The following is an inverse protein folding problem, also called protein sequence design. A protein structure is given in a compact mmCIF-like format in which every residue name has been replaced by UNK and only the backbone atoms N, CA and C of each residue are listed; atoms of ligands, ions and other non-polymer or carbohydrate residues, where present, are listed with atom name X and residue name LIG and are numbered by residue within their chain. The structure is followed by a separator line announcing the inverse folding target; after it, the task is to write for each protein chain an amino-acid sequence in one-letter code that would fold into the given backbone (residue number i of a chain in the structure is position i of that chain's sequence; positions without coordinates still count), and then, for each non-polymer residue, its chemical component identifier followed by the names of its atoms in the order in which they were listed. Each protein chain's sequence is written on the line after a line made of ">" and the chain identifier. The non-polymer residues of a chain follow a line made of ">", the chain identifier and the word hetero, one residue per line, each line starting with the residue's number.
data_IF_451117147837
#
_entry.id   IF_451117147837
#
_cell.length_a   1.000
_cell.length_b   1.000
_cell.length_c   1.000
_cell.angle_alpha   90.00
_cell.angle_beta   90.00
_cell.angle_gamma   90.00
#
_symmetry.space_group_name_H-M   'P 1'
#
loop_
_entity.id
_entity.type
_entity.pdbx_description
1 polymer ?
#
# COMPACT_ATOMS: atom_id res chain seq x y z
N UNK A 1 -52.66 -31.05 29.26
CA UNK A 1 -53.87 -30.52 28.21
C UNK A 1 -54.38 -29.67 28.39
N UNK A 2 -54.84 -28.65 27.48
CA UNK A 2 -55.17 -27.23 27.55
C UNK A 2 -55.68 -25.89 28.52
N UNK A 3 -55.45 -24.87 27.94
CA UNK A 3 -55.18 -24.14 26.46
C UNK A 3 -55.62 -23.05 26.82
N UNK A 4 -54.94 -22.13 26.24
CA UNK A 4 -55.26 -20.58 25.58
C UNK A 4 -56.19 -20.13 26.32
N UNK A 5 -55.86 -18.58 27.33
CA UNK A 5 -56.65 -17.28 27.02
C UNK A 5 -55.05 -16.46 27.95
N UNK A 6 -54.63 -15.54 27.41
CA UNK A 6 -55.03 -14.49 26.18
C UNK A 6 -53.52 -13.98 25.32
N UNK A 7 -53.53 -13.89 24.41
CA UNK A 7 -52.34 -13.31 23.80
C UNK A 7 -52.69 -12.24 23.02
N UNK A 8 -53.28 -11.60 23.47
CA UNK A 8 -54.26 -10.76 22.24
C UNK A 8 -53.50 -8.73 22.45
N UNK A 9 -52.23 -8.66 23.11
CA UNK A 9 -51.84 -7.13 22.71
C UNK A 9 -50.63 -7.35 22.06
N UNK A 10 -50.27 -7.80 20.94
CA UNK A 10 -49.37 -7.42 20.16
C UNK A 10 -49.50 -6.99 18.62
N UNK A 11 -50.96 -7.08 18.13
CA UNK A 11 -50.39 -6.72 16.32
C UNK A 11 -51.43 -5.63 16.17
N UNK A 12 -51.32 -3.95 16.49
CA UNK A 12 -51.61 -3.33 16.26
C UNK A 12 -50.37 -1.80 16.39
N UNK A 13 -49.17 -2.75 15.69
CA UNK A 13 -48.58 -1.26 15.03
C UNK A 13 -48.45 -1.68 13.64
N UNK A 14 -49.52 -1.48 13.06
CA UNK A 14 -49.16 -1.08 11.69
C UNK A 14 -48.80 -0.02 10.93
N UNK A 15 -47.73 -0.14 10.58
CA UNK A 15 -46.75 1.05 10.32
C UNK A 15 -47.56 1.92 9.33
N UNK A 16 -48.10 3.06 10.15
CA UNK A 16 -48.15 4.59 9.48
C UNK A 16 -46.84 5.15 9.35
N UNK A 17 -46.35 4.32 7.80
CA UNK A 17 -44.58 5.55 7.37
C UNK A 17 -45.85 6.41 6.61
N UNK A 18 -45.20 7.40 7.37
CA UNK A 18 -45.90 8.79 6.97
C UNK A 18 -43.92 8.90 5.87
N UNK A 19 -44.46 8.95 4.44
CA UNK A 19 -43.95 9.51 3.37
C UNK A 19 -43.44 10.73 3.99
N UNK A 20 -42.04 10.86 4.07
CA UNK A 20 -41.38 12.51 4.24
C UNK A 20 -41.09 12.98 5.42
N UNK A 21 -40.40 12.42 6.32
CA UNK A 21 -39.28 12.33 7.10
C UNK A 21 -37.69 12.32 6.35
N UNK A 22 -37.46 13.40 5.73
CA UNK A 22 -36.56 13.53 5.46
C UNK A 22 -34.92 13.49 6.28
N UNK A 23 -34.15 12.41 6.47
CA UNK A 23 -32.75 12.45 7.83
C UNK A 23 -32.51 13.85 7.51
N UNK A 24 -32.68 14.12 9.26
CA UNK A 24 -32.34 15.68 9.52
C UNK A 24 -30.75 15.45 9.46
N UNK A 25 -30.33 16.19 8.09
CA UNK A 25 -28.90 16.29 8.11
C UNK A 25 -28.37 17.08 9.06
N UNK A 26 -28.04 16.67 10.45
CA UNK A 26 -27.41 17.22 11.87
C UNK A 26 -25.78 17.61 11.33
N UNK A 27 -25.33 18.70 10.75
CA UNK A 27 -23.73 18.85 10.70
C UNK A 27 -23.09 19.43 12.09
N UNK A 28 -21.80 18.88 12.16
CA UNK A 28 -21.54 19.13 13.53
C UNK A 28 -20.32 19.77 13.27
N UNK A 29 -19.90 21.16 14.12
CA UNK A 29 -18.44 21.94 13.56
C UNK A 29 -17.97 22.19 15.34
N UNK A 30 -16.66 22.09 15.07
CA UNK A 30 -15.80 22.72 16.56
C UNK A 30 -15.11 23.20 16.01
N UNK A 31 -14.71 24.21 16.75
CA UNK A 31 -13.84 25.56 17.02
C UNK A 31 -13.74 25.97 18.50
N UNK A 32 -12.22 26.07 17.92
CA UNK A 32 -11.37 26.51 19.05
C UNK A 32 -12.16 27.93 19.53
N UNK A 33 -12.46 28.23 20.74
CA UNK A 33 -12.79 29.88 21.44
C UNK A 33 -11.43 30.49 20.73
N UNK A 34 -12.16 32.19 20.25
CA UNK A 34 -11.22 32.84 20.15
C UNK A 34 -11.10 32.72 18.27
N UNK A 35 -11.03 31.86 17.69
CA UNK A 35 -11.12 31.86 16.07
C UNK A 35 -12.30 32.16 15.61
N UNK A 36 -12.21 31.82 14.04
CA UNK A 36 -13.29 32.65 12.92
C UNK A 36 -14.07 30.91 13.06
N UNK A 37 -15.41 30.98 12.99
CA UNK A 37 -16.08 30.06 12.66
C UNK A 37 -17.05 30.20 11.40
N UNK A 38 -16.98 29.20 10.25
CA UNK A 38 -18.00 28.98 9.51
C UNK A 38 -18.80 27.84 9.31
N UNK A 39 -20.01 28.75 8.95
CA UNK A 39 -20.95 27.42 9.23
C UNK A 39 -21.88 27.92 7.89
N UNK A 40 -21.82 26.96 6.53
CA UNK A 40 -22.34 26.75 5.65
C UNK A 40 -23.93 25.93 5.39
N UNK A 41 -24.87 26.13 5.23
CA UNK A 41 -26.11 25.64 4.54
C UNK A 41 -26.10 24.50 3.45
N UNK A 42 -26.54 23.22 3.98
CA UNK A 42 -26.15 22.48 3.21
C UNK A 42 -26.42 22.47 1.56
N UNK A 43 -26.27 22.07 0.63
CA UNK A 43 -26.97 21.63 -0.23
C UNK A 43 -27.79 20.79 -0.99
N UNK A 44 -28.69 20.93 -1.36
CA UNK A 44 -30.06 19.61 -1.53
C UNK A 44 -29.74 19.53 -3.14
N UNK A 45 -29.63 18.37 -3.92
CA UNK A 45 -29.65 18.36 -5.42
C UNK A 45 -31.12 18.62 -5.32
N UNK A 46 -31.19 19.48 -6.48
CA UNK A 46 -32.80 19.52 -7.21
C UNK A 46 -32.97 20.59 -7.75
N UNK A 47 -32.41 21.86 -6.29
CA UNK A 47 -32.53 23.40 -7.08
C UNK A 47 -31.62 23.98 -7.37
N UNK A 48 -31.13 24.82 -8.81
CA UNK A 48 -30.61 25.60 -9.33
C UNK A 48 -30.95 26.95 -8.53
N UNK A 49 -29.47 26.98 -7.20
CA UNK A 49 -30.05 27.99 -6.20
C UNK A 49 -29.75 29.12 -6.39
N UNK A 50 -30.16 29.81 -7.41
CA UNK A 50 -30.24 30.80 -7.96
C UNK A 50 -30.90 31.76 -6.84
N UNK A 51 -30.22 32.71 -6.59
CA UNK A 51 -30.16 34.01 -5.46
C UNK A 51 -31.86 33.47 -4.46
N UNK A 52 -31.69 32.41 -4.14
CA UNK A 52 -32.95 31.57 -2.68
C UNK A 52 -32.68 32.59 -1.63
N UNK A 53 -33.48 33.55 -0.86
CA UNK A 53 -33.30 34.22 0.45
C UNK A 53 -32.85 33.08 1.44
N UNK A 54 -31.91 33.10 1.97
CA UNK A 54 -31.67 31.52 3.78
C UNK A 54 -31.75 32.65 4.89
N UNK A 55 -32.25 31.91 5.69
CA UNK A 55 -32.79 32.75 6.85
C UNK A 55 -31.90 31.92 7.82
N UNK A 56 -30.96 32.46 8.80
CA UNK A 56 -30.29 31.82 9.68
C UNK A 56 -30.81 32.43 10.99
N UNK A 57 -30.65 30.93 11.96
CA UNK A 57 -31.76 31.29 13.20
C UNK A 57 -30.47 30.80 14.41
N UNK A 58 -29.79 31.53 15.45
CA UNK A 58 -28.91 30.78 16.36
C UNK A 58 -30.49 30.26 17.52
N UNK A 59 -30.06 29.38 17.87
CA UNK A 59 -31.23 28.35 18.87
C UNK A 59 -29.64 28.26 19.86
N UNK A 60 -29.37 28.99 20.65
CA UNK A 60 -28.59 29.20 22.06
C UNK A 60 -29.31 29.17 22.97
N UNK A 61 -28.46 29.10 24.07
CA UNK A 61 -29.05 28.44 25.30
C UNK A 61 -29.87 30.24 25.76
N UNK A 62 -29.28 30.89 25.90
CA UNK A 62 -29.44 32.22 26.23
C UNK A 62 -30.46 32.85 25.40
N UNK A 63 -30.65 32.83 24.01
CA UNK A 63 -32.00 33.36 23.09
C UNK A 63 -32.14 32.84 22.10
N UNK A 64 -33.16 33.04 20.93
CA UNK A 64 -33.28 32.55 19.85
C UNK A 64 -33.31 34.32 19.04
N UNK A 65 -31.78 33.86 18.26
CA UNK A 65 -31.80 35.10 17.52
C UNK A 65 -32.45 34.51 16.09
N UNK A 66 -32.28 35.87 15.14
CA UNK A 66 -32.55 35.69 13.34
C UNK A 66 -31.57 36.49 12.81
N UNK A 67 -30.95 36.35 12.72
CA UNK A 67 -29.45 37.24 11.91
C UNK A 67 -30.03 38.16 11.01
N UNK A 68 -30.34 37.23 9.68
CA UNK A 68 -30.60 38.43 8.57
C UNK A 68 -32.02 38.92 8.53
N UNK A 69 -32.59 39.39 10.24
CA UNK A 69 -33.35 40.56 10.65
C UNK A 69 -32.59 41.75 11.55
N UNK A 70 -31.55 41.43 11.76
CA UNK A 70 -30.59 42.37 12.41
C UNK A 70 -29.69 43.32 11.08
N UNK A 71 -29.77 44.22 11.51
CA UNK A 71 -28.88 45.32 10.90
C UNK A 71 -27.47 45.12 10.42
N UNK A 72 -26.95 45.68 9.40
CA UNK A 72 -25.45 45.61 9.60
C UNK A 72 -24.44 46.09 10.62
N UNK A 73 -25.04 47.12 11.35
CA UNK A 73 -24.76 47.47 12.32
C UNK A 73 -24.27 46.85 13.50
N UNK A 74 -25.68 46.13 13.39
CA UNK A 74 -26.02 45.11 15.32
C UNK A 74 -25.13 43.81 14.89
N UNK A 75 -24.91 43.32 13.14
CA UNK A 75 -24.21 41.98 12.77
C UNK A 75 -22.93 42.45 13.31
N UNK A 76 -22.38 43.94 12.74
CA UNK A 76 -20.48 43.92 13.60
C UNK A 76 -20.81 44.20 14.89
N UNK A 77 -21.66 44.38 15.19
CA UNK A 77 -21.34 44.55 16.88
C UNK A 77 -21.04 43.12 17.33
N UNK A 78 -22.19 42.23 16.75
CA UNK A 78 -21.84 40.93 17.17
C UNK A 78 -20.96 40.12 16.71
N UNK A 79 -19.78 40.85 15.77
CA UNK A 79 -18.39 40.02 14.88
C UNK A 79 -19.34 38.88 14.31
N UNK A 80 -20.56 39.36 13.77
CA UNK A 80 -20.71 38.05 12.90
C UNK A 80 -21.51 38.46 11.03
N UNK A 81 -21.11 37.66 10.12
CA UNK A 81 -21.16 37.93 9.01
C UNK A 81 -22.25 36.66 8.40
N UNK A 82 -23.21 37.60 7.70
CA UNK A 82 -24.50 36.79 6.91
C UNK A 82 -24.13 37.09 5.52
N UNK A 83 -24.20 35.61 4.85
CA UNK A 83 -24.54 36.13 2.83
C UNK A 83 -24.75 34.89 2.19
N UNK A 84 -26.27 34.86 1.94
CA UNK A 84 -26.84 33.91 1.68
C UNK A 84 -26.42 32.34 1.68
N UNK A 85 -25.93 31.19 2.12
CA UNK A 85 -25.81 30.27 2.68
C UNK A 85 -24.47 29.93 3.84
N UNK A 86 -23.70 31.07 4.10
CA UNK A 86 -22.83 30.98 4.82
C UNK A 86 -23.38 32.39 5.81
N UNK A 87 -22.46 31.65 7.11
CA UNK A 87 -22.69 32.23 8.49
C UNK A 87 -21.07 31.94 9.12
N UNK A 88 -20.39 33.36 8.88
CA UNK A 88 -19.43 33.29 9.80
C UNK A 88 -19.41 34.42 10.90
N UNK A 89 -18.77 33.77 11.96
CA UNK A 89 -18.33 34.47 13.40
C UNK A 89 -17.18 34.49 13.30
N UNK A 90 -16.77 35.83 13.98
CA UNK A 90 -15.47 36.40 13.10
C UNK A 90 -14.32 35.57 14.56
N UNK A 91 -14.95 36.05 15.65
CA UNK A 91 -14.26 35.40 17.00
C UNK A 91 -15.23 34.38 17.93
N UNK A 92 -14.76 33.25 18.11
CA UNK A 92 -15.95 32.45 18.76
C UNK A 92 -16.16 32.81 19.81
N UNK A 93 -16.77 32.31 20.70
CA UNK A 93 -16.92 32.55 22.15
C UNK A 93 -17.76 31.03 22.53
N UNK A 94 -17.95 30.78 24.26
CA UNK A 94 -18.88 29.63 24.61
C UNK A 94 -20.00 30.37 24.41
N UNK A 95 -19.71 31.56 24.39
CA UNK A 95 -21.59 31.86 24.54
C UNK A 95 -22.20 31.55 23.16
N UNK A 96 -21.52 31.71 21.92
CA UNK A 96 -21.91 31.43 20.73
C UNK A 96 -22.05 29.65 20.55
N UNK A 97 -21.56 28.88 21.40
CA UNK A 97 -22.19 27.33 21.68
C UNK A 97 -24.04 27.32 21.61
N UNK A 98 -24.15 26.46 20.26
CA UNK A 98 -25.52 26.04 20.33
C UNK A 98 -26.28 25.15 19.08
N UNK A 99 -27.08 25.10 18.65
CA UNK A 99 -27.89 24.79 17.42
C UNK A 99 -28.08 26.21 16.46
N UNK A 100 -27.67 25.84 15.32
CA UNK A 100 -28.20 26.99 14.49
C UNK A 100 -28.80 26.19 13.28
N UNK A 101 -30.09 27.03 12.90
CA UNK A 101 -30.70 26.32 11.47
C UNK A 101 -30.64 27.82 10.48
N UNK A 102 -30.47 27.24 9.07
CA UNK A 102 -30.60 27.60 8.15
C UNK A 102 -31.88 27.04 7.09
N UNK A 103 -32.87 28.22 6.53
CA UNK A 103 -33.89 27.72 6.03
C UNK A 103 -34.15 28.35 4.76
N UNK A 104 -34.53 28.16 3.82
CA UNK A 104 -34.67 28.70 2.17
C UNK A 104 -36.23 29.22 2.28
N UNK A 105 -36.45 30.67 1.94
CA UNK A 105 -37.11 31.40 1.85
C UNK A 105 -38.31 30.78 0.83
N UNK A 106 -39.85 30.50 1.04
CA UNK A 106 -40.87 29.23 0.84
C UNK A 106 -40.62 27.90 0.34
N UNK A 107 -39.19 27.29 1.44
CA UNK A 107 -39.32 25.62 2.05
C UNK A 107 -39.35 25.75 3.82
N UNK A 108 -40.60 24.82 3.98
CA UNK A 108 -40.43 24.29 5.30
C UNK A 108 -39.19 23.42 5.76
N UNK A 109 -38.05 22.72 4.64
CA UNK A 109 -37.32 22.82 5.07
C UNK A 109 -35.86 23.24 5.54
N UNK A 110 -35.58 22.52 6.84
CA UNK A 110 -34.33 23.46 7.84
C UNK A 110 -33.38 22.48 8.08
N UNK A 111 -32.43 23.01 7.69
CA UNK A 111 -30.83 22.34 7.74
C UNK A 111 -30.73 22.65 9.32
N UNK A 112 -30.22 21.50 10.13
CA UNK A 112 -29.19 22.15 11.69
C UNK A 112 -28.04 21.85 11.51
N UNK A 113 -27.15 22.58 12.24
CA UNK A 113 -25.38 22.81 12.57
C UNK A 113 -25.49 23.23 14.43
N UNK A 114 -25.20 22.06 14.48
CA UNK A 114 -24.72 22.28 15.84
C UNK A 114 -23.62 22.75 15.74
N UNK A 115 -23.16 24.15 16.86
CA UNK A 115 -21.46 24.48 16.85
C UNK A 115 -21.47 24.12 18.08
N UNK A 116 -19.87 23.41 18.46
CA UNK A 116 -19.64 23.21 19.71
C UNK A 116 -18.21 23.87 19.84
N UNK A 117 -17.91 24.51 21.17
CA UNK A 117 -16.94 25.89 20.88
C UNK A 117 -16.12 25.06 22.08
N UNK A 118 -14.73 24.95 21.62
CA UNK A 118 -13.63 23.90 22.77
C UNK A 118 -12.82 25.20 23.33
N UNK A 119 -12.27 25.15 23.77
CA UNK A 119 -11.23 25.99 25.27
C UNK A 119 -10.18 25.34 25.22
N UNK A 120 -9.26 25.98 25.45
CA UNK A 120 -7.40 24.73 25.79
C UNK A 120 -6.96 24.02 26.74
N UNK A 121 -8.46 24.07 27.34
CA UNK A 121 -8.57 23.07 28.99
C UNK A 121 -8.91 21.89 28.47
N UNK A 122 -10.23 21.43 27.09
CA UNK A 122 -10.88 20.42 26.28
C UNK A 122 -9.63 19.33 25.72
N UNK A 123 -8.85 18.50 26.18
CA UNK A 123 -8.17 17.26 25.77
C UNK A 123 -8.97 16.56 25.01
N UNK A 124 -9.95 16.32 24.89
CA UNK A 124 -11.35 15.59 24.43
C UNK A 124 -11.53 15.69 22.83
N UNK A 125 -11.72 16.92 22.63
CA UNK A 125 -11.79 17.30 21.25
C UNK A 125 -10.63 18.00 20.38
N UNK A 126 -9.62 17.93 20.89
CA UNK A 126 -8.02 17.80 19.65
C UNK A 126 -8.31 16.53 18.84
N UNK A 127 -8.49 15.65 19.68
CA UNK A 127 -8.63 14.18 19.05
C UNK A 127 -9.45 14.05 18.10
N UNK A 128 -10.83 14.46 17.70
CA UNK A 128 -12.14 14.25 16.79
C UNK A 128 -12.33 14.98 15.80
N UNK A 129 -11.28 16.03 15.64
CA UNK A 129 -11.03 16.54 14.09
C UNK A 129 -9.32 16.60 13.53
N UNK A 130 -8.78 15.78 14.25
CA UNK A 130 -7.40 15.44 13.25
C UNK A 130 -7.63 14.70 12.55
N UNK A 131 -6.95 15.00 11.16
CA UNK A 131 -6.87 14.45 10.08
C UNK A 131 -5.23 13.46 9.84
N UNK A 132 -5.53 12.79 9.23
CA UNK A 132 -4.52 11.08 9.64
C UNK A 132 -4.09 11.55 8.38
N UNK A 133 -2.69 11.41 8.11
CA UNK A 133 -1.41 11.29 6.59
C UNK A 133 -0.41 10.57 7.43
N UNK A 134 0.09 9.52 5.68
CA UNK A 134 0.91 8.95 5.65
C UNK A 134 2.17 9.25 4.68
N UNK A 135 3.00 8.92 5.39
CA UNK A 135 4.35 9.02 4.29
C UNK A 135 5.50 8.09 4.30
N UNK A 136 6.39 8.14 3.72
CA UNK A 136 7.76 7.16 3.81
C UNK A 136 9.01 8.08 4.26
N UNK A 137 10.35 7.17 4.98
CA UNK A 137 11.38 7.65 5.00
C UNK A 137 12.02 7.99 3.67
N UNK A 138 12.84 9.52 3.56
CA UNK A 138 13.59 9.46 2.35
C UNK A 138 13.26 10.00 1.45
N UNK A 139 12.09 10.43 1.03
CA UNK A 139 10.71 10.76 0.34
C UNK A 139 10.64 12.55 0.84
N UNK A 140 10.60 13.25 -0.70
CA UNK A 140 9.92 14.73 -0.02
C UNK A 140 8.16 14.70 0.00
N UNK A 141 7.85 15.13 0.65
CA UNK A 141 6.78 15.38 1.15
C UNK A 141 6.17 16.66 1.57
N UNK A 142 4.99 17.17 1.78
CA UNK A 142 4.36 18.65 1.43
C UNK A 142 3.06 18.00 2.15
N UNK A 143 2.86 18.73 3.42
CA UNK A 143 1.58 18.97 4.47
C UNK A 143 0.78 19.93 3.89
N UNK A 144 -0.77 19.56 3.88
CA UNK A 144 -1.71 20.19 3.10
C UNK A 144 -2.60 20.30 4.32
N UNK A 145 -2.85 21.47 4.31
CA UNK A 145 -3.93 22.18 5.15
C UNK A 145 -5.50 21.63 4.93
N UNK A 146 -6.19 21.16 5.57
CA UNK A 146 -7.37 20.67 5.51
C UNK A 146 -8.55 21.50 4.54
N UNK A 147 -8.78 21.28 3.35
CA UNK A 147 -9.52 22.59 2.62
C UNK A 147 -10.62 22.42 3.63
N UNK A 148 -11.35 24.02 3.85
CA UNK A 148 -12.61 24.16 4.10
C UNK A 148 -12.89 24.52 2.75
N UNK A 149 -14.26 24.11 2.92
CA UNK A 149 -15.04 23.85 1.13
C UNK A 149 -16.09 25.06 0.87
N UNK A 150 -15.41 26.52 1.35
CA UNK A 150 -15.88 27.93 2.05
C UNK A 150 -15.51 29.07 0.58
N UNK A 151 -16.39 29.61 -0.47
CA UNK A 151 -16.19 30.32 -1.04
C UNK A 151 -16.32 31.79 -0.66
N UNK A 152 -15.58 32.66 -0.05
CA UNK A 152 -15.81 33.95 0.74
C UNK A 152 -15.86 35.30 -0.19
N UNK A 153 -15.10 34.85 -1.57
CA UNK A 153 -15.41 35.74 -2.89
C UNK A 153 -16.39 36.66 -2.47
N UNK A 154 -17.47 36.54 -1.71
CA UNK A 154 -18.62 37.88 -1.49
C UNK A 154 -18.66 38.06 -0.14
N UNK A 155 -17.85 37.90 0.16
CA UNK A 155 -17.98 39.00 1.69
C UNK A 155 -16.87 39.44 2.27
N UNK A 156 -15.82 39.90 1.32
CA UNK A 156 -14.86 40.47 1.22
C UNK A 156 -13.83 40.53 2.62
N UNK A 157 -13.95 38.79 2.65
CA UNK A 157 -12.43 38.30 3.45
C UNK A 157 -11.62 37.65 2.23
N UNK A 158 -10.55 38.16 2.53
CA UNK A 158 -9.36 37.61 1.76
C UNK A 158 -8.24 36.69 2.69
N UNK A 159 -7.77 35.65 1.97
CA UNK A 159 -6.68 34.48 2.54
C UNK A 159 -5.64 35.74 2.62
N UNK A 160 -4.56 35.38 3.82
CA UNK A 160 -3.72 36.16 3.73
C UNK A 160 -2.37 35.47 4.08
N UNK A 161 -2.57 34.28 4.18
CA UNK A 161 -1.77 33.21 4.12
C UNK A 161 -1.75 31.96 4.92
N UNK A 162 -0.81 31.04 5.30
CA UNK A 162 -1.21 29.86 6.16
C UNK A 162 0.41 29.24 6.93
N UNK A 163 0.82 29.18 8.07
CA UNK A 163 1.32 28.97 9.09
C UNK A 163 1.43 27.27 9.52
N UNK A 164 2.90 26.49 9.56
CA UNK A 164 2.49 25.55 10.48
C UNK A 164 3.27 25.32 11.52
N UNK A 165 2.71 24.61 12.81
CA UNK A 165 3.17 24.75 14.15
C UNK A 165 3.23 23.15 14.53
N UNK A 166 4.81 22.28 14.42
CA UNK A 166 5.00 21.08 15.56
C UNK A 166 4.19 21.36 16.32
N UNK A 167 3.96 20.50 17.67
CA UNK A 167 3.62 20.47 18.86
C UNK A 167 5.43 19.58 19.16
N UNK A 168 5.44 20.42 20.43
CA UNK A 168 6.72 20.37 20.69
C UNK A 168 8.14 19.84 19.88
N UNK A 169 8.29 20.82 18.77
CA UNK A 169 9.56 20.82 17.67
C UNK A 169 9.21 21.57 16.78
N UNK A 170 10.19 21.47 16.35
CA UNK A 170 10.66 22.47 14.72
C UNK A 170 9.34 22.40 13.56
N UNK A 171 9.06 23.39 12.92
CA UNK A 171 8.30 23.24 12.02
C UNK A 171 8.19 23.05 10.69
N UNK A 172 7.87 22.66 9.77
CA UNK A 172 8.55 22.66 8.23
C UNK A 172 8.25 23.96 7.63
N UNK A 173 9.28 24.73 6.62
CA UNK A 173 8.52 25.92 5.84
C UNK A 173 7.45 25.62 4.98
N UNK A 174 6.19 26.13 5.04
CA UNK A 174 5.38 26.00 3.55
C UNK A 174 4.96 24.87 4.07
N UNK A 175 5.08 23.87 5.05
CA UNK A 175 4.44 22.51 5.29
C UNK A 175 5.52 21.24 4.27
N UNK A 176 6.46 22.15 3.86
CA UNK A 176 7.13 21.52 2.92
C UNK A 176 8.75 20.44 3.41
N UNK A 177 8.69 19.20 3.30
CA UNK A 177 9.88 18.50 3.80
C UNK A 177 10.50 18.03 2.64
N UNK A 178 11.86 18.80 2.64
CA UNK A 178 12.69 18.02 0.88
C UNK A 178 12.97 16.48 1.50
N UNK A 179 13.13 16.45 2.48
CA UNK A 179 13.26 14.68 2.84
C UNK A 179 12.66 14.16 4.39
N UNK A 180 11.45 13.42 4.52
CA UNK A 180 11.73 12.96 5.58
C UNK A 180 11.53 12.02 6.44
N UNK A 181 12.21 12.19 7.63
CA UNK A 181 12.89 11.38 9.10
C UNK A 181 11.26 10.69 9.43
N UNK A 182 11.61 9.87 10.74
CA UNK A 182 10.58 9.15 11.41
C UNK A 182 10.59 10.09 12.75
N UNK A 183 11.29 11.17 12.94
CA UNK A 183 11.22 12.28 13.74
C UNK A 183 10.62 13.09 13.20
N UNK A 184 10.42 13.20 12.21
CA UNK A 184 9.27 14.05 11.71
C UNK A 184 7.81 13.66 11.93
N UNK A 185 7.38 12.22 12.59
CA UNK A 185 6.08 12.27 12.57
C UNK A 185 5.45 12.89 14.13
N UNK A 186 4.64 13.23 13.99
CA UNK A 186 3.71 14.35 15.15
C UNK A 186 2.33 14.76 14.36
N UNK A 187 2.47 15.72 15.76
CA UNK A 187 0.78 16.76 15.39
C UNK A 187 1.32 17.84 15.09
N UNK A 188 0.24 18.30 14.40
CA UNK A 188 0.97 19.39 13.17
C UNK A 188 -0.35 20.18 13.11
N UNK A 189 -0.39 21.64 13.57
CA UNK A 189 -1.64 22.61 13.30
C UNK A 189 -0.93 23.82 12.25
N UNK A 190 -2.43 23.69 11.31
CA UNK A 190 -2.16 24.65 10.21
C UNK A 190 -2.85 25.92 11.01
N UNK A 191 -2.32 26.91 10.66
CA UNK A 191 -3.10 28.04 10.80
C UNK A 191 -3.00 28.91 9.87
N UNK A 192 -4.52 28.81 8.84
CA UNK A 192 -4.82 30.26 7.69
C UNK A 192 -5.25 31.39 8.79
N UNK A 193 -4.68 32.52 8.03
CA UNK A 193 -5.35 33.46 8.33
C UNK A 193 -6.42 34.41 7.67
N UNK A 194 -6.95 34.85 7.67
CA UNK A 194 -8.15 35.93 7.11
C UNK A 194 -8.23 37.36 7.47
N UNK A 195 -8.00 38.11 6.29
CA UNK A 195 -8.09 39.58 6.14
C UNK A 195 -9.44 40.20 6.26
N UNK A 196 -10.32 40.77 7.07
CA UNK A 196 -11.44 41.54 6.95
C UNK A 196 -11.72 42.61 7.99
N UNK A 197 -11.84 43.65 7.10
CA UNK A 197 -12.34 45.02 7.58
C UNK A 197 -10.55 45.86 8.77
N UNK A 198 -9.22 45.23 7.91
CA UNK A 198 -8.22 45.89 8.67
C UNK A 198 -7.68 44.25 9.73
N UNK A 199 -8.60 43.93 10.44
CA UNK A 199 -8.09 42.61 11.56
C UNK A 199 -7.93 41.19 10.75
N UNK A 200 -7.05 40.80 11.73
CA UNK A 200 -6.86 39.37 10.71
C UNK A 200 -7.31 38.65 11.71
N UNK A 201 -8.40 37.41 11.00
CA UNK A 201 -8.41 36.39 12.13
C UNK A 201 -8.13 34.89 11.51
N UNK A 202 -8.30 33.95 12.27
CA UNK A 202 -7.63 32.93 12.22
C UNK A 202 -8.42 31.45 12.38
N UNK A 203 -8.19 30.65 11.72
CA UNK A 203 -8.77 28.67 12.19
C UNK A 203 -7.96 28.26 11.51
N UNK A 204 -7.91 27.19 12.61
CA UNK A 204 -6.71 26.12 12.81
C UNK A 204 -7.35 24.75 12.28
N UNK A 205 -6.61 23.72 12.06
CA UNK A 205 -6.57 22.34 11.89
C UNK A 205 -5.21 21.19 11.97
N UNK A 206 -5.90 20.66 12.84
CA UNK A 206 -5.20 19.53 13.05
C UNK A 206 -4.37 18.14 12.05
N UNK A 207 -3.31 18.11 12.17
CA UNK A 207 -3.13 16.85 11.03
C UNK A 207 -2.07 15.62 11.86
N UNK A 208 -2.92 14.79 11.51
CA UNK A 208 -1.52 13.58 12.47
C UNK A 208 -0.36 13.00 11.49
N UNK A 209 0.69 13.42 11.46
CA UNK A 209 1.70 12.77 10.80
C UNK A 209 2.44 11.66 11.16
N UNK A 210 2.17 10.64 10.92
CA UNK A 210 2.64 9.27 10.49
C UNK A 210 3.58 8.97 9.51
N UNK A 211 5.51 8.88 9.76
CA UNK A 211 5.99 8.58 8.98
C UNK A 211 6.58 7.24 9.01
N UNK A 212 6.69 6.69 7.90
CA UNK A 212 6.72 5.03 7.96
C UNK A 212 8.56 4.28 7.28
N UNK A 213 9.05 3.38 7.53
CA UNK A 213 10.18 3.03 7.12
C UNK A 213 10.15 3.43 5.84
N UNK A 214 10.74 3.44 4.97
CA UNK A 214 10.76 3.13 3.21
C UNK A 214 10.99 1.85 2.99
N UNK A 215 10.22 1.11 2.40
CA UNK A 215 10.21 -0.63 2.16
C UNK A 215 11.65 -0.47 0.93
N UNK A 216 11.87 0.61 0.27
CA UNK A 216 12.84 0.66 -0.98
C UNK A 216 14.30 0.13 -0.70
N UNK A 217 14.58 0.12 0.72
CA UNK A 217 15.94 -0.52 1.43
C UNK A 217 16.49 -2.01 1.18
N UNK A 218 15.46 -2.72 0.70
CA UNK A 218 15.57 -4.13 0.58
C UNK A 218 15.58 -3.84 -0.84
N UNK A 219 16.78 -4.41 -1.89
CA UNK A 219 16.69 -4.52 -3.34
C UNK A 219 16.12 -5.36 -3.97
N UNK A 220 15.32 -5.96 -4.43
CA UNK A 220 15.04 -6.89 -5.27
C UNK A 220 16.45 -7.58 -6.16
N UNK A 221 16.37 -8.88 -6.11
CA UNK A 221 17.98 -9.49 -6.31
C UNK A 221 17.79 -10.77 -6.50
N UNK A 222 18.35 -11.43 -7.72
CA UNK A 222 18.32 -12.83 -8.17
C UNK A 222 19.64 -13.12 -7.38
N UNK A 223 19.95 -14.13 -6.60
CA UNK A 223 20.91 -14.81 -5.27
C UNK A 223 21.43 -15.92 -6.30
N UNK A 224 20.76 -16.71 -7.45
CA UNK A 224 21.28 -17.94 -8.06
C UNK A 224 20.05 -18.09 -9.26
N UNK A 225 20.76 -18.22 -10.48
CA UNK A 225 21.90 -18.53 -10.93
C UNK A 225 22.99 -17.59 -10.85
N UNK A 226 24.32 -17.46 -11.14
CA UNK A 226 25.30 -16.70 -11.53
C UNK A 226 24.92 -15.82 -12.80
N UNK A 227 25.16 -14.71 -12.91
CA UNK A 227 25.24 -14.27 -14.71
C UNK A 227 26.15 -14.79 -15.28
N UNK A 228 25.87 -15.35 -16.37
CA UNK A 228 26.47 -16.07 -17.36
C UNK A 228 27.47 -17.49 -16.71
N UNK A 229 26.74 -17.99 -15.84
CA UNK A 229 27.10 -19.71 -15.09
C UNK A 229 26.48 -20.81 -16.51
N UNK A 230 27.60 -21.22 -16.39
CA UNK A 230 27.74 -22.26 -17.67
C UNK A 230 27.38 -23.63 -16.83
N UNK A 231 26.22 -24.46 -17.11
CA UNK A 231 25.78 -25.81 -16.48
C UNK A 231 26.05 -26.70 -17.60
N UNK A 232 26.93 -27.38 -17.04
CA UNK A 232 27.54 -28.90 -17.84
C UNK A 232 26.42 -30.37 -17.92
N UNK A 233 25.91 -30.70 -19.02
CA UNK A 233 24.53 -31.66 -19.03
C UNK A 233 25.21 -32.51 -19.89
N UNK A 234 24.38 -33.65 -19.61
CA UNK A 234 24.59 -34.81 -20.79
C UNK A 234 22.91 -34.60 -21.45
N UNK A 235 23.27 -35.15 -23.39
CA UNK A 235 22.26 -34.84 -23.71
C UNK A 235 21.50 -36.59 -23.41
N UNK A 236 20.08 -35.80 -23.56
CA UNK A 236 19.23 -37.43 -23.72
C UNK A 236 18.80 -36.88 -21.61
N UNK A 237 19.68 -36.34 -21.00
CA UNK A 237 19.30 -36.38 -19.50
C UNK A 237 18.10 -35.47 -19.33
N UNK A 238 17.46 -35.75 -17.63
CA UNK A 238 16.60 -34.56 -17.27
C UNK A 238 17.71 -33.68 -16.46
N UNK A 239 17.21 -32.46 -16.24
CA UNK A 239 18.26 -31.24 -15.99
C UNK A 239 17.62 -30.28 -15.40
N UNK A 240 17.40 -29.80 -13.85
CA UNK A 240 16.44 -28.96 -13.25
C UNK A 240 17.13 -27.30 -12.89
N UNK A 241 16.83 -26.26 -13.16
CA UNK A 241 18.31 -25.46 -12.75
C UNK A 241 17.11 -24.63 -12.14
N UNK A 242 17.43 -24.31 -11.00
CA UNK A 242 16.47 -23.04 -10.22
C UNK A 242 17.24 -21.72 -10.00
N UNK A 243 16.19 -20.92 -10.63
CA UNK A 243 16.32 -19.20 -10.18
C UNK A 243 15.34 -18.90 -8.74
N UNK A 244 16.65 -18.20 -8.13
CA UNK A 244 15.96 -17.83 -6.39
C UNK A 244 16.58 -16.80 -6.80
N UNK A 245 15.44 -15.83 -6.29
CA UNK A 245 15.70 -14.32 -5.73
C UNK A 245 14.93 -14.05 -4.79
N UNK A 246 15.61 -12.72 -4.11
CA UNK A 246 14.57 -11.82 -2.61
C UNK A 246 13.81 -11.16 -3.68
N UNK A 247 12.83 -11.05 -3.65
CA UNK A 247 11.72 -9.80 -3.33
C UNK A 247 11.45 -9.06 -2.62
N UNK A 248 11.24 -7.61 -3.12
CA UNK A 248 10.89 -6.45 -2.41
C UNK A 248 8.98 -6.71 -1.91
N UNK A 249 8.37 -7.39 -2.77
CA UNK A 249 7.09 -7.54 -2.64
C UNK A 249 6.43 -8.62 -3.84
N UNK A 250 5.40 -9.19 -3.23
CA UNK A 250 4.19 -10.45 -3.25
C UNK A 250 3.91 -10.32 -5.08
N UNK A 251 3.98 -8.94 -5.17
CA UNK A 251 3.33 -8.38 -6.55
C UNK A 251 4.58 -8.16 -7.61
N UNK A 252 5.98 -9.14 -6.97
CA UNK A 252 7.25 -8.71 -8.01
C UNK A 252 7.38 -10.00 -8.95
N UNK A 253 7.50 -10.34 -10.58
CA UNK A 253 7.66 -11.44 -11.01
C UNK A 253 8.90 -11.92 -11.10
N UNK A 254 8.65 -12.85 -10.90
CA UNK A 254 10.26 -14.36 -10.82
C UNK A 254 10.05 -15.16 -12.61
N UNK A 255 10.52 -15.32 -13.16
CA UNK A 255 10.17 -15.95 -14.14
C UNK A 255 11.37 -16.31 -15.09
N UNK A 256 11.64 -17.41 -16.24
CA UNK A 256 12.42 -18.03 -17.12
C UNK A 256 12.35 -17.46 -18.41
N UNK A 257 13.17 -16.96 -19.46
CA UNK A 257 12.85 -16.58 -20.95
C UNK A 257 14.25 -17.69 -21.40
N UNK A 258 13.63 -18.72 -22.80
CA UNK A 258 14.56 -18.63 -23.63
C UNK A 258 14.75 -17.57 -24.80
N UNK A 259 16.13 -16.83 -24.76
CA UNK A 259 16.14 -15.80 -25.87
C UNK A 259 15.64 -14.72 -25.18
N UNK A 260 14.38 -14.17 -26.08
CA UNK A 260 13.60 -13.33 -26.04
C UNK A 260 12.35 -13.55 -26.41
N UNK A 261 12.10 -15.13 -25.94
CA UNK A 261 10.37 -15.68 -25.94
C UNK A 261 10.27 -16.06 -24.49
N UNK A 262 9.02 -15.81 -24.03
CA UNK A 262 8.23 -17.01 -22.92
C UNK A 262 8.48 -18.40 -22.93
N UNK A 263 8.41 -19.28 -22.35
CA UNK A 263 8.12 -20.54 -22.37
C UNK A 263 7.16 -20.64 -21.78
N UNK A 264 6.19 -21.81 -22.84
CA UNK A 264 4.88 -22.23 -22.71
C UNK A 264 4.48 -23.18 -21.49
N UNK A 265 3.57 -22.98 -20.78
CA UNK A 265 3.22 -23.61 -19.50
C UNK A 265 3.03 -24.85 -19.63
N UNK A 266 2.87 -25.55 -20.68
CA UNK A 266 2.55 -26.86 -20.89
C UNK A 266 3.81 -28.07 -20.78
N UNK A 267 3.48 -28.34 -19.89
CA UNK A 267 4.16 -29.54 -18.76
C UNK A 267 4.85 -30.70 -19.63
N UNK A 268 3.60 -30.91 -21.17
CA UNK A 268 3.80 -31.75 -21.63
C UNK A 268 5.04 -31.82 -23.12
N UNK A 269 5.54 -30.18 -22.85
CA UNK A 269 6.70 -30.09 -23.70
C UNK A 269 8.08 -30.55 -22.97
N UNK A 270 9.35 -30.84 -24.17
CA UNK A 270 10.46 -31.19 -23.24
C UNK A 270 11.24 -30.01 -22.48
N UNK A 271 10.82 -29.04 -22.77
CA UNK A 271 11.36 -28.28 -22.20
C UNK A 271 9.99 -27.15 -21.35
N UNK A 272 9.91 -27.43 -19.43
CA UNK A 272 8.66 -26.53 -18.99
C UNK A 272 9.18 -25.75 -17.86
N UNK A 273 8.54 -24.91 -17.68
CA UNK A 273 8.55 -23.84 -16.49
C UNK A 273 7.63 -24.69 -15.36
N UNK A 274 8.52 -24.00 -14.33
CA UNK A 274 7.23 -24.18 -12.43
C UNK A 274 7.69 -23.51 -12.25
N UNK A 275 6.75 -23.47 -11.82
CA UNK A 275 6.37 -21.87 -10.69
C UNK A 275 5.93 -21.92 -9.51
N UNK A 276 6.72 -22.03 -8.40
CA UNK A 276 6.87 -22.49 -6.90
C UNK A 276 6.45 -20.97 -6.22
N UNK A 277 5.18 -20.31 -6.44
CA UNK A 277 4.59 -19.31 -5.12
C UNK A 277 4.93 -19.68 -3.95
N UNK A 278 5.48 -19.96 -2.92
CA UNK A 278 5.30 -19.87 -1.42
C UNK A 278 3.86 -19.35 -1.27
N UNK A 279 3.01 -19.69 -0.48
CA UNK A 279 2.17 -18.66 -0.11
C UNK A 279 2.57 -18.46 1.14
N UNK A 280 3.05 -17.67 0.87
CA UNK A 280 3.46 -16.78 3.09
C UNK A 280 3.08 -15.48 3.23
N UNK A 281 1.79 -16.38 3.97
CA UNK A 281 1.63 -15.89 4.97
C UNK A 281 2.30 -15.05 5.94
N UNK A 282 2.31 -13.01 5.76
CA UNK A 282 3.34 -12.51 6.83
C UNK A 282 2.88 -13.24 8.09
N UNK A 283 3.74 -13.66 9.19
CA UNK A 283 3.26 -13.63 10.38
C UNK A 283 4.24 -12.41 11.08
N UNK A 284 5.60 -11.64 10.64
CA UNK A 284 5.99 -10.57 10.69
C UNK A 284 6.30 -9.92 9.69
N UNK A 285 6.92 -8.53 9.93
CA UNK A 285 6.86 -7.59 8.88
C UNK A 285 8.35 -7.83 8.25
N UNK A 286 9.56 -8.38 8.71
CA UNK A 286 11.19 -8.11 9.12
C UNK A 286 11.42 -9.49 7.76
N UNK A 287 10.71 -10.81 7.56
CA UNK A 287 10.66 -11.57 6.55
C UNK A 287 11.43 -11.22 5.13
N UNK A 288 12.61 -11.09 4.46
CA UNK A 288 12.86 -11.60 3.04
C UNK A 288 11.91 -12.26 2.23
N UNK A 289 11.21 -11.74 1.32
CA UNK A 289 10.21 -12.62 0.05
C UNK A 289 11.33 -13.57 -0.48
N UNK A 290 11.67 -14.75 -0.10
CA UNK A 290 12.68 -15.67 -1.55
C UNK A 290 11.46 -16.42 -2.33
N UNK A 291 11.78 -16.10 -3.67
CA UNK A 291 10.93 -16.97 -4.57
C UNK A 291 11.58 -17.47 -4.97
N UNK A 292 11.47 -18.98 -5.50
CA UNK A 292 12.16 -19.99 -6.56
C UNK A 292 11.50 -20.21 -7.77
N UNK A 293 12.11 -20.17 -8.94
CA UNK A 293 11.43 -21.21 -10.62
C UNK A 293 12.24 -21.62 -11.21
N UNK A 294 11.79 -22.50 -11.28
CA UNK A 294 12.93 -23.70 -11.77
C UNK A 294 12.83 -23.80 -13.52
N UNK A 295 13.82 -24.01 -14.57
CA UNK A 295 13.72 -24.46 -15.63
C UNK A 295 13.85 -25.58 -15.74
N UNK A 296 13.17 -26.82 -16.31
CA UNK A 296 12.96 -27.97 -16.35
C UNK A 296 13.53 -28.44 -17.82
N UNK A 297 14.29 -28.88 -17.92
CA UNK A 297 14.40 -30.00 -19.30
C UNK A 297 14.41 -31.49 -18.75
N UNK A 298 13.09 -32.20 -19.29
CA UNK A 298 13.19 -33.74 -19.26
C UNK A 298 14.12 -34.68 -20.21
N UNK A 299 14.30 -33.37 -21.42
CA UNK A 299 15.61 -34.57 -22.29
C UNK A 299 16.18 -33.48 -22.87
N UNK A 300 17.51 -32.89 -22.43
CA UNK A 300 18.43 -32.17 -23.00
C UNK A 300 18.42 -32.52 -24.63
N UNK A 301 18.62 -31.84 -25.47
CA UNK A 301 18.69 -31.93 -26.60
C UNK A 301 20.08 -31.12 -27.59
N UNK A 302 20.18 -31.47 -28.55
CA UNK A 302 21.22 -30.73 -29.05
C UNK A 302 20.92 -28.63 -29.38
N UNK A 303 19.66 -28.58 -29.76
CA UNK A 303 19.13 -26.95 -29.74
C UNK A 303 18.73 -26.36 -28.71
N UNK A 304 18.90 -27.34 -27.37
CA UNK A 304 18.85 -26.66 -26.09
C UNK A 304 20.24 -26.15 -25.78
N UNK A 305 22.13 -26.90 -25.97
CA UNK A 305 22.96 -26.60 -26.00
C UNK A 305 23.23 -25.22 -26.70
N UNK A 306 22.81 -24.39 -27.94
CA UNK A 306 22.83 -23.53 -28.64
C UNK A 306 21.71 -22.04 -28.24
N UNK A 307 21.52 -22.26 -27.06
CA UNK A 307 20.44 -21.19 -27.02
C UNK A 307 20.72 -20.29 -25.25
N UNK A 308 20.77 -19.54 -25.24
CA UNK A 308 20.40 -18.53 -23.87
C UNK A 308 19.08 -18.76 -22.89
N UNK A 309 19.27 -19.18 -21.82
CA UNK A 309 18.10 -18.91 -20.68
C UNK A 309 18.33 -17.70 -20.04
N UNK A 310 17.25 -17.03 -19.85
CA UNK A 310 17.47 -15.50 -18.62
C UNK A 310 16.52 -16.04 -17.72
N UNK A 311 16.71 -16.09 -16.97
CA UNK A 311 16.03 -15.50 -15.46
C UNK A 311 15.55 -13.92 -15.20
N UNK A 312 14.64 -13.44 -15.22
CA UNK A 312 14.03 -12.19 -15.22
C UNK A 312 13.46 -12.08 -14.18
N UNK A 313 13.63 -11.13 -13.31
CA UNK A 313 12.92 -10.90 -11.81
C UNK A 313 12.67 -9.35 -12.31
N UNK A 314 11.60 -8.76 -12.02
CA UNK A 314 10.77 -7.67 -12.68
C UNK A 314 10.12 -7.58 -11.39
N UNK A 315 10.60 -6.29 -10.88
CA UNK A 315 9.42 -5.51 -9.70
C UNK A 315 9.15 -3.87 -10.49
N UNK A 316 8.22 -3.02 -9.82
CA UNK A 316 7.75 -1.78 -10.50
C UNK A 316 8.85 -0.41 -10.62
N UNK A 317 9.46 -1.07 -9.22
CA UNK A 317 10.76 -0.27 -9.07
C UNK A 317 12.41 -0.58 -9.98
N UNK A 318 12.76 -1.59 -9.78
CA UNK A 318 14.00 -1.87 -10.35
C UNK A 318 13.61 -3.77 -11.85
N UNK A 319 14.47 -3.71 -12.76
CA UNK A 319 14.19 -5.14 -12.96
C UNK A 319 15.87 -5.62 -13.27
N UNK A 320 15.78 -6.72 -12.89
CA UNK A 320 16.90 -7.47 -12.44
C UNK A 320 17.12 -8.51 -13.56
N UNK A 321 18.02 -9.55 -14.45
CA UNK A 321 18.28 -10.36 -14.65
C UNK A 321 19.88 -11.23 -15.09
N UNK A 322 19.58 -12.57 -15.19
CA UNK A 322 20.87 -13.62 -15.54
C UNK A 322 20.48 -14.14 -16.07
N UNK A 323 21.57 -14.51 -17.37
CA UNK A 323 21.58 -15.03 -18.43
C UNK A 323 22.56 -16.71 -18.44
N UNK A 324 22.36 -17.90 -18.46
CA UNK A 324 23.00 -18.88 -18.67
C UNK A 324 23.03 -19.67 -19.75
N UNK A 325 23.78 -20.66 -19.73
CA UNK A 325 23.75 -21.85 -20.91
C UNK A 325 24.47 -22.76 -20.69
N UNK A 326 23.68 -23.95 -21.69
CA UNK A 326 24.08 -25.23 -21.19
C UNK A 326 25.58 -25.74 -21.69
N UNK A 327 26.24 -26.51 -21.64
CA UNK A 327 27.67 -27.43 -22.10
C UNK A 327 27.33 -28.68 -22.21
N UNK A 328 27.61 -29.21 -23.30
CA UNK A 328 27.89 -30.88 -23.16
C UNK A 328 28.99 -31.25 -22.09
N UNK A 329 28.66 -31.98 -21.36
CA UNK A 329 30.04 -33.10 -20.36
C UNK A 329 30.98 -33.59 -21.85
N UNK A 330 31.98 -33.26 -21.90
CA UNK A 330 32.85 -34.01 -22.69
C UNK A 330 33.36 -35.74 -21.84
N UNK A 331 32.23 -36.11 -22.48
CA UNK A 331 32.10 -37.81 -22.77
C UNK A 331 33.23 -38.82 -22.22
N UNK A 332 34.27 -38.01 -21.04
CA UNK A 332 35.21 -39.29 -20.56
C UNK A 332 34.00 -39.72 -18.95
N UNK A 333 33.77 -40.68 -19.92
CA UNK A 333 32.55 -41.26 -18.27
C UNK A 333 34.01 -42.04 -17.33
N UNK A 334 34.92 -42.58 -17.57
CA UNK A 334 36.41 -42.76 -17.30
C UNK A 334 37.63 -42.00 -17.06
N UNK A 335 38.56 -41.60 -16.15
CA UNK A 335 39.83 -40.65 -15.94
C UNK A 335 40.74 -41.67 -16.49
N UNK A 336 40.62 -43.01 -16.53
CA UNK A 336 41.77 -43.97 -16.26
C UNK A 336 41.17 -45.06 -16.90
N UNK A 337 41.64 -46.13 -17.94
CA UNK A 337 41.82 -47.31 -18.43
C UNK A 337 42.86 -48.64 -18.03
N UNK A 338 42.47 -49.41 -17.32
CA UNK A 338 43.37 -49.97 -17.52
C UNK A 338 43.00 -51.63 -18.74
N UNK A 339 44.03 -51.73 -19.04
CA UNK A 339 43.83 -53.42 -19.98
C UNK A 339 45.05 -54.24 -19.65
N UNK A 340 43.64 -55.57 -19.58
CA UNK A 340 44.32 -56.60 -18.92
C UNK A 340 44.25 -58.09 -19.57
N UNK A 341 45.05 -58.55 -19.73
CA UNK A 341 44.99 -60.09 -20.40
C UNK A 341 44.88 -61.18 -19.78
N UNK A 342 44.29 -62.02 -20.14
CA UNK A 342 44.12 -63.63 -19.58
C UNK A 342 45.25 -64.39 -20.53
N UNK A 343 45.99 -65.03 -19.71
CA UNK A 343 47.38 -66.12 -20.00
C UNK A 343 47.00 -67.59 -19.86
N UNK A 344 47.09 -68.39 -20.81
CA UNK A 344 47.31 -69.40 -20.71
C UNK A 344 47.17 -70.57 -19.14
N UNK A 345 48.50 -69.28 -18.60
CA UNK A 345 49.04 -69.86 -17.31
C UNK A 345 48.24 -69.06 -15.67
N UNK A 346 47.73 -67.81 -16.27
CA UNK A 346 47.74 -66.90 -15.32
C UNK A 346 46.17 -66.73 -15.65
N UNK A 347 45.07 -66.92 -14.88
CA UNK A 347 43.50 -66.24 -15.03
C UNK A 347 43.10 -64.55 -15.30
N UNK A 348 44.27 -63.86 -15.02
CA UNK A 348 44.43 -62.84 -14.49
C UNK A 348 43.09 -61.73 -13.85
N UNK A 349 42.50 -60.93 -13.91
CA UNK A 349 42.27 -60.15 -12.73
C UNK A 349 40.70 -61.14 -12.04
N UNK A 350 40.86 -61.22 -11.10
CA UNK A 350 39.30 -62.00 -10.61
C UNK A 350 38.61 -60.62 -10.47
N UNK A 351 36.67 -61.50 -10.52
CA UNK A 351 36.23 -60.25 -10.24
C UNK A 351 36.30 -59.60 -9.16
N UNK A 352 36.78 -59.71 -7.95
CA UNK A 352 36.95 -59.47 -6.63
C UNK A 352 38.13 -58.50 -6.49
N UNK A 353 39.36 -59.15 -7.47
CA UNK A 353 40.46 -58.12 -7.76
C UNK A 353 39.65 -56.94 -8.75
N UNK A 354 38.96 -56.96 -9.82
CA UNK A 354 38.12 -55.75 -10.49
C UNK A 354 37.24 -55.06 -9.29
N UNK A 355 36.33 -55.79 -8.43
CA UNK A 355 35.84 -54.79 -7.52
C UNK A 355 36.42 -53.80 -6.69
N UNK A 356 37.39 -54.45 -5.93
CA UNK A 356 38.33 -53.78 -5.10
C UNK A 356 39.31 -52.95 -5.76
N UNK A 357 39.82 -53.14 -7.50
CA UNK A 357 40.48 -52.01 -7.81
C UNK A 357 39.56 -50.98 -7.98
N UNK A 358 38.75 -50.88 -8.76
CA UNK A 358 37.51 -50.07 -9.26
C UNK A 358 37.20 -48.99 -7.60
N UNK A 359 36.79 -49.56 -6.65
CA UNK A 359 36.59 -49.36 -5.45
C UNK A 359 38.12 -48.25 -4.52
N UNK A 360 39.10 -48.84 -5.06
CA UNK A 360 40.27 -48.10 -4.26
C UNK A 360 40.40 -46.77 -5.49
N UNK A 361 40.39 -47.12 -6.64
CA UNK A 361 40.56 -45.86 -8.08
C UNK A 361 39.86 -45.01 -7.41
N UNK A 362 38.29 -45.11 -7.22
CA UNK A 362 37.47 -44.51 -6.96
C UNK A 362 37.63 -43.23 -5.53
N UNK A 363 37.47 -44.30 -4.55
CA UNK A 363 37.33 -43.64 -2.58
C UNK A 363 38.61 -43.08 -2.83
N UNK A 364 40.25 -43.61 -2.88
CA UNK A 364 41.28 -43.27 -2.50
C UNK A 364 42.50 -42.02 -3.51
N UNK A 365 41.55 -42.30 -4.67
CA UNK A 365 42.75 -41.72 -5.54
C UNK A 365 41.40 -40.81 -6.73
N UNK A 366 40.12 -40.74 -6.53
CA UNK A 366 39.02 -40.26 -6.99
C UNK A 366 39.06 -40.43 -8.43
N UNK A 367 39.39 -41.55 -8.72
CA UNK A 367 39.40 -41.56 -10.64
C UNK A 367 38.44 -42.70 -10.84
N UNK A 368 37.77 -42.39 -11.82
CA UNK A 368 36.44 -43.28 -12.26
C UNK A 368 37.65 -44.46 -13.76
N UNK A 369 37.57 -45.88 -13.00
CA UNK A 369 38.59 -46.34 -13.67
C UNK A 369 37.45 -47.48 -14.69
N UNK A 370 38.01 -48.04 -16.06
CA UNK A 370 37.88 -48.73 -16.93
C UNK A 370 38.49 -49.72 -17.18
N UNK A 371 37.50 -50.95 -17.29
CA UNK A 371 38.54 -52.11 -17.32
C UNK A 371 38.10 -53.16 -18.41
N UNK A 372 39.31 -53.12 -19.40
CA UNK A 372 38.86 -54.01 -20.43
C UNK A 372 40.09 -55.45 -20.47
N UNK A 373 39.24 -56.23 -20.73
CA UNK A 373 39.85 -57.51 -21.05
C UNK A 373 39.46 -58.22 -23.10
N UNK A 374 40.49 -57.77 -23.70
CA UNK A 374 40.54 -58.60 -25.07
C UNK A 374 40.29 -59.57 -25.10
N UNK A 375 39.63 -60.38 -25.36
CA UNK A 375 39.57 -61.85 -25.49
C UNK A 375 40.60 -62.31 -26.53
N UNK A 376 41.78 -62.18 -26.57
CA UNK A 376 42.77 -62.94 -27.63
C UNK A 376 43.09 -64.35 -27.81
N UNK A 377 42.12 -65.42 -28.72
CA UNK A 377 42.10 -66.63 -28.81
C UNK A 377 43.24 -66.55 -29.89
N UNK A 378 44.33 -66.92 -29.87
CA UNK A 378 45.60 -67.39 -30.63
C UNK A 378 45.13 -68.88 -31.31
N UNK A 379 44.37 -68.48 -32.48
CA UNK A 379 44.88 -70.00 -33.10
C UNK A 379 45.72 -70.69 -33.21
N UNK A 380 45.76 -72.07 -32.44
CA UNK A 380 46.60 -73.23 -33.18
C UNK A 380 45.79 -73.96 -32.99
#
# INVERSE_FOLDING_TARGET
>A
MNGKISLLLLSLIFLTSTPGVCPLSFQEVHVKAGEMAVLQCPSYRGYSDGDAEVFWTSHTVDEMKLFNMSTSAEQRQMGVLVHGRILVILRVSVNHQGNYSCSFRNSSRRSWISLKVYTAQSRECEQMNQSFKECYTEESYKLYCPEKNVSFNTLNITTSGITWHKEGGSSPKDGYFPSVKKEDSGIYTCTRFYLYDGQIYNMTSTVKLDVQPNKITEKAVIISPENKQVFEVDLGSTVVIDCKAVMMSDFDDLFWLSGSSFFDADTSLPVSYNDTRPFLLRVNSTEEITMTTSLIFRKVSEDDLSKNYTCKLQSDYETNFVTITLKQKDGKSYNACLMYYKSSTDQGLSEDDRKRLESEMKNRFGYSLCLYSPDVVPDR
#
